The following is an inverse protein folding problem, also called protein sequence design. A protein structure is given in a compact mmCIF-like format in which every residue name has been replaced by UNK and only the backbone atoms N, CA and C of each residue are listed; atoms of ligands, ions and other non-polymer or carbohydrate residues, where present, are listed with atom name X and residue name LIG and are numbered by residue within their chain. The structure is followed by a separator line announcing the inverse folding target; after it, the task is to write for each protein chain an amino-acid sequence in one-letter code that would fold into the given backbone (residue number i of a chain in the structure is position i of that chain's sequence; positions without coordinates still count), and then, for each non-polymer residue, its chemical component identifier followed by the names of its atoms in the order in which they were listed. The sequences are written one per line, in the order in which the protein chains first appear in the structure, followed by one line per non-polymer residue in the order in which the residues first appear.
data_IF_278784422901
#
_entry.id   IF_278784422901
#
_cell.length_a   1.000
_cell.length_b   1.000
_cell.length_c   1.000
_cell.angle_alpha   90.00
_cell.angle_beta   90.00
_cell.angle_gamma   90.00
#
_symmetry.space_group_name_H-M   'P 1'
#
loop_
_entity.id
_entity.type
_entity.pdbx_description
1 polymer ?
#
# COMPACT_ATOMS: atom_id res chain seq x y z
N UNK A 1 -21.31 -33.00 25.02
CA UNK A 1 -20.23 -32.35 24.56
C UNK A 1 -19.63 -31.26 25.89
N UNK A 2 -18.19 -31.58 25.71
CA UNK A 2 -17.33 -30.76 27.11
C UNK A 2 -17.28 -29.67 27.03
N UNK A 3 -16.89 -28.60 27.69
CA UNK A 3 -16.73 -27.10 27.37
C UNK A 3 -15.21 -27.26 27.06
N UNK A 4 -14.46 -28.34 27.35
CA UNK A 4 -12.81 -28.08 27.14
C UNK A 4 -12.76 -28.67 26.05
N UNK A 5 -13.86 -29.38 25.25
CA UNK A 5 -13.48 -29.72 24.00
C UNK A 5 -13.91 -28.40 22.90
N UNK A 6 -14.65 -27.40 23.19
CA UNK A 6 -15.42 -26.17 22.70
C UNK A 6 -14.43 -25.30 22.64
N UNK A 7 -13.89 -25.57 23.85
CA UNK A 7 -12.83 -24.28 23.85
C UNK A 7 -11.75 -24.57 23.22
N UNK A 8 -10.75 -25.73 22.84
CA UNK A 8 -9.89 -26.46 22.04
C UNK A 8 -10.12 -26.02 20.68
N UNK A 9 -11.60 -26.35 20.32
CA UNK A 9 -11.72 -25.89 18.84
C UNK A 9 -11.75 -24.63 18.36
N UNK A 10 -12.49 -24.04 19.68
CA UNK A 10 -11.98 -22.61 19.25
C UNK A 10 -10.49 -21.81 19.19
N UNK A 11 -9.86 -22.19 20.34
CA UNK A 11 -8.37 -22.17 20.00
C UNK A 11 -7.76 -22.23 18.63
N UNK A 12 -8.26 -23.40 18.32
CA UNK A 12 -7.55 -24.13 17.22
C UNK A 12 -8.10 -23.19 15.92
N UNK A 13 -9.58 -22.82 15.58
CA UNK A 13 -10.23 -21.44 14.55
C UNK A 13 -9.63 -20.42 14.59
N UNK A 14 -9.00 -19.69 15.93
CA UNK A 14 -8.43 -18.53 16.48
C UNK A 14 -6.98 -18.66 15.23
N UNK A 15 -6.23 -19.91 15.60
CA UNK A 15 -4.89 -19.94 15.24
C UNK A 15 -5.12 -19.94 13.95
N UNK A 16 -6.10 -20.99 13.16
CA UNK A 16 -5.77 -20.82 11.82
C UNK A 16 -6.35 -19.77 11.20
N UNK A 17 -7.16 -18.83 11.97
CA UNK A 17 -7.66 -17.17 10.73
C UNK A 17 -6.35 -16.60 10.94
N UNK A 18 -5.66 -16.66 12.30
CA UNK A 18 -4.46 -15.58 12.12
C UNK A 18 -3.19 -16.16 11.15
N UNK A 19 -3.07 -17.34 11.11
CA UNK A 19 -1.86 -18.19 9.47
C UNK A 19 -2.85 -17.71 8.77
N UNK A 20 -3.91 -17.94 8.45
CA UNK A 20 -3.79 -17.44 7.07
C UNK A 20 -4.17 -16.11 6.68
N UNK A 21 -4.15 -15.45 7.55
CA UNK A 21 -4.34 -13.49 7.35
C UNK A 21 -2.42 -13.44 7.28
N UNK A 22 -1.35 -14.24 8.00
CA UNK A 22 -0.72 -13.91 7.66
C UNK A 22 0.12 -14.56 6.35
N UNK A 23 -0.49 -15.30 5.82
CA UNK A 23 0.31 -15.64 4.66
C UNK A 23 -0.32 -14.95 3.59
N UNK A 24 -1.80 -14.12 3.57
CA UNK A 24 -2.23 -13.70 2.90
C UNK A 24 -1.41 -12.08 2.48
N UNK A 25 -1.10 -11.70 3.99
CA UNK A 25 0.16 -10.31 3.94
C UNK A 25 1.21 -10.28 3.30
N UNK A 26 1.82 -11.62 4.28
CA UNK A 26 3.01 -11.92 2.99
C UNK A 26 3.46 -11.80 1.48
N UNK A 27 2.49 -12.42 0.83
CA UNK A 27 2.07 -12.55 -0.33
C UNK A 27 1.95 -11.04 -1.09
N UNK A 28 1.18 -10.22 -0.41
CA UNK A 28 0.94 -8.80 -1.14
C UNK A 28 2.53 -8.11 -0.64
N UNK A 29 2.75 -8.19 0.28
CA UNK A 29 4.25 -7.47 0.54
C UNK A 29 4.81 -7.77 -0.88
N UNK A 30 5.27 -9.52 -0.84
CA UNK A 30 5.89 -9.33 -1.95
C UNK A 30 5.48 -8.87 -3.78
N UNK A 31 4.29 -9.17 -3.88
CA UNK A 31 3.72 -9.16 -5.28
C UNK A 31 3.89 -6.84 -5.21
N UNK A 32 3.92 -6.36 -4.35
CA UNK A 32 3.93 -5.15 -4.08
C UNK A 32 5.40 -4.99 -4.47
N UNK A 33 6.00 -5.83 -3.71
CA UNK A 33 7.93 -5.20 -4.15
C UNK A 33 8.38 -5.52 -5.77
N UNK A 34 7.59 -6.47 -6.26
CA UNK A 34 7.41 -6.79 -7.81
C UNK A 34 7.10 -5.90 -8.67
N UNK A 35 5.67 -5.51 -8.39
CA UNK A 35 5.63 -4.59 -8.95
C UNK A 35 5.93 -3.40 -9.03
N UNK A 36 6.52 -2.94 -7.95
CA UNK A 36 7.60 -1.30 -7.86
C UNK A 36 8.52 -1.84 -8.82
N UNK A 37 9.33 -2.78 -8.97
CA UNK A 37 10.44 -3.13 -9.54
C UNK A 37 10.47 -3.20 -10.54
N UNK A 38 8.94 -3.37 -11.28
CA UNK A 38 8.68 -3.45 -13.00
C UNK A 38 8.33 -1.95 -13.08
N UNK A 39 8.17 -1.36 -12.21
CA UNK A 39 6.90 0.16 -12.64
C UNK A 39 7.99 1.07 -12.22
N UNK A 40 8.90 1.24 -11.30
CA UNK A 40 10.07 2.08 -11.18
C UNK A 40 11.40 1.90 -11.80
N UNK A 41 11.79 3.39 -12.27
CA UNK A 41 12.92 3.25 -13.83
C UNK A 41 14.41 2.05 -13.17
N UNK A 42 14.73 1.66 -13.94
CA UNK A 42 15.99 0.76 -13.38
C UNK A 42 17.45 1.41 -12.02
N UNK A 43 17.34 1.24 -10.86
CA UNK A 43 18.00 1.90 -10.33
C UNK A 43 17.40 3.15 -9.47
N UNK A 44 16.03 3.00 -9.35
CA UNK A 44 15.69 4.03 -8.48
C UNK A 44 14.63 2.95 -7.35
N UNK A 45 15.33 3.51 -5.93
CA UNK A 45 14.53 3.22 -4.54
C UNK A 45 12.87 3.49 -4.91
N UNK A 46 11.94 3.18 -4.04
CA UNK A 46 10.76 3.64 -3.85
C UNK A 46 10.49 4.99 -2.90
N UNK A 47 11.68 4.80 -2.05
CA UNK A 47 11.97 5.93 -0.93
C UNK A 47 12.46 7.48 -1.92
N UNK A 48 13.30 7.20 -2.75
CA UNK A 48 13.80 8.15 -3.15
C UNK A 48 12.69 8.71 -4.54
N UNK A 49 11.47 7.96 -5.21
CA UNK A 49 10.78 8.06 -6.13
C UNK A 49 9.96 9.29 -5.31
N UNK A 50 9.46 8.60 -4.03
CA UNK A 50 8.41 9.04 -3.10
C UNK A 50 8.69 10.43 -2.66
N UNK A 51 10.17 10.67 -2.52
CA UNK A 51 11.08 12.06 -1.94
C UNK A 51 10.54 12.76 -3.19
N UNK A 52 10.80 12.30 -4.66
CA UNK A 52 10.76 13.25 -6.23
C UNK A 52 9.04 13.72 -6.33
N UNK A 53 8.25 12.61 -5.70
CA UNK A 53 6.85 13.01 -6.47
C UNK A 53 5.98 14.06 -6.07
N UNK A 54 5.45 14.61 -6.64
CA UNK A 54 4.52 15.58 -6.41
C UNK A 54 3.44 15.32 -5.48
N UNK A 55 3.25 14.56 -4.80
CA UNK A 55 2.64 13.83 -3.78
C UNK A 55 3.21 13.17 -2.59
N UNK A 56 2.43 13.45 -1.42
CA UNK A 56 2.73 13.02 -0.02
C UNK A 56 1.78 11.85 0.71
N UNK A 57 1.64 11.28 1.16
CA UNK A 57 0.25 10.40 2.13
C UNK A 57 1.15 11.03 3.65
N UNK A 58 -0.23 11.66 4.26
CA UNK A 58 -0.03 11.65 5.84
C UNK A 58 -1.59 10.68 6.52
N UNK A 59 -0.89 10.20 7.70
CA UNK A 59 -1.86 9.44 8.40
C UNK A 59 -2.95 10.89 8.78
N UNK A 60 -3.99 10.08 8.45
CA UNK A 60 -5.44 11.22 8.79
C UNK A 60 -6.23 11.25 10.72
N UNK A 61 -6.62 11.68 11.10
CA UNK A 61 -7.46 11.73 12.49
C UNK A 61 -7.73 10.87 12.90
N UNK A 62 -8.37 9.82 11.70
CA UNK A 62 -9.23 8.42 11.74
C UNK A 62 -8.27 7.30 11.29
N UNK A 63 -8.91 6.14 11.09
CA UNK A 63 -8.46 5.25 9.69
C UNK A 63 -8.16 5.50 8.38
N UNK A 64 -6.69 5.08 8.04
CA UNK A 64 -6.28 5.52 7.00
C UNK A 64 -5.03 6.63 6.81
N UNK A 65 -5.04 6.87 5.42
CA UNK A 65 -3.95 7.96 4.80
C UNK A 65 -4.33 8.81 4.24
N UNK A 66 -4.35 10.34 4.33
CA UNK A 66 -4.57 11.04 2.58
C UNK A 66 -3.35 10.97 2.14
N UNK A 67 -3.99 11.07 1.18
CA UNK A 67 -2.87 11.72 -0.12
C UNK A 67 -2.75 13.17 -0.81
N UNK A 68 -1.96 13.94 -0.52
CA UNK A 68 -1.86 15.64 -0.57
C UNK A 68 -0.61 15.72 -1.75
N UNK A 69 -1.59 16.67 -2.77
CA UNK A 69 -0.48 17.29 -3.12
C UNK A 69 0.78 18.28 -2.73
N UNK A 70 1.79 17.80 -2.87
CA UNK A 70 2.62 19.14 -2.53
C UNK A 70 2.39 20.37 -2.96
N UNK A 71 1.91 20.70 -4.09
CA UNK A 71 2.63 22.27 -4.61
C UNK A 71 1.15 22.91 -3.91
N UNK A 72 0.00 22.45 -3.97
CA UNK A 72 -1.26 23.23 -3.52
C UNK A 72 -1.99 22.59 -1.98
N UNK A 73 -1.43 21.53 -1.25
CA UNK A 73 -1.48 21.16 0.03
C UNK A 73 -2.69 20.73 -0.05
N UNK A 74 -3.77 20.68 -1.31
CA UNK A 74 -4.85 19.62 -1.48
C UNK A 74 -4.72 17.89 -1.22
N UNK A 75 -5.68 17.59 -0.59
CA UNK A 75 -5.87 16.33 -0.66
C UNK A 75 -6.44 16.22 -1.67
N UNK A 76 -5.67 14.85 -2.41
CA UNK A 76 -6.82 14.33 -3.46
C UNK A 76 -7.18 13.07 -3.48
N UNK A 77 -6.51 11.88 -2.62
CA UNK A 77 -7.00 10.70 -2.35
C UNK A 77 -7.39 10.60 -0.91
N UNK A 78 -7.58 9.28 -0.27
CA UNK A 78 -7.57 8.80 0.76
C UNK A 78 -7.11 7.04 0.26
N UNK A 79 -6.32 6.51 1.05
CA UNK A 79 -6.15 4.97 1.36
C UNK A 79 -5.96 4.34 3.11
N UNK A 80 -6.06 3.21 2.93
CA UNK A 80 -6.52 2.34 3.95
C UNK A 80 -5.61 2.52 4.59
N UNK A 81 -4.30 1.67 3.71
CA UNK A 81 -2.86 1.50 4.27
C UNK A 81 -2.05 2.12 4.10
N UNK A 82 -0.66 2.77 4.05
CA UNK A 82 -0.09 3.62 3.92
C UNK A 82 0.86 3.12 1.98
N UNK A 83 1.04 1.38 2.21
CA UNK A 83 1.28 1.08 1.35
C UNK A 83 0.12 0.94 -0.45
N UNK A 84 -1.22 1.18 -0.34
CA UNK A 84 -2.04 1.27 -0.80
C UNK A 84 -2.06 3.12 -1.57
N UNK A 85 -1.42 4.13 -0.28
CA UNK A 85 -0.94 5.23 -0.90
C UNK A 85 0.14 5.48 -1.29
N UNK A 86 1.19 4.50 -1.53
CA UNK A 86 2.93 4.56 -2.34
C UNK A 86 2.54 4.10 -3.73
N UNK A 87 1.67 3.18 -3.72
CA UNK A 87 1.04 2.56 -4.78
C UNK A 87 0.05 4.17 -5.97
N UNK A 88 -0.55 4.43 -5.28
CA UNK A 88 -0.93 5.43 -5.84
C UNK A 88 -0.51 6.49 -6.29
N UNK A 89 0.52 6.90 -5.31
CA UNK A 89 1.69 8.21 -5.44
C UNK A 89 2.01 7.43 -7.04
N UNK A 90 2.63 6.18 -6.89
CA UNK A 90 3.41 5.97 -7.89
C UNK A 90 2.75 6.01 -8.87
N UNK A 91 1.63 5.52 -9.45
CA UNK A 91 0.70 5.19 -10.32
C UNK A 91 0.18 6.56 -10.89
N UNK A 92 -0.30 7.54 -10.03
CA UNK A 92 -0.26 8.69 -10.38
C UNK A 92 0.62 10.14 -11.18
N UNK A 93 1.79 9.67 -10.31
CA UNK A 93 2.87 10.86 -11.05
C UNK A 93 3.44 9.66 -12.13
N UNK A 94 3.51 8.22 -12.74
CA UNK A 94 4.14 7.92 -13.79
C UNK A 94 2.90 8.11 -15.40
N UNK A 95 1.85 8.55 -14.48
CA UNK A 95 0.63 8.77 -15.47
C UNK A 95 0.73 10.25 -15.98
N UNK A 96 1.06 10.99 -14.93
CA UNK A 96 1.56 12.72 -15.39
C UNK A 96 2.52 12.99 -16.19
N UNK A 97 3.67 12.13 -15.66
CA UNK A 97 4.86 12.32 -16.64
C UNK A 97 4.60 11.49 -17.88
N UNK A 98 3.82 10.27 -18.17
CA UNK A 98 3.97 9.66 -19.78
C UNK A 98 2.46 10.42 -20.03
N UNK A 99 1.78 11.49 -19.31
CA UNK A 99 1.26 12.24 -20.06
C UNK A 99 1.63 13.85 -20.47
N UNK A 100 2.84 14.19 -19.78
CA UNK A 100 3.30 15.33 -20.52
C UNK A 100 4.40 14.75 -21.10
N UNK A 101 4.76 13.50 -21.51
CA UNK A 101 5.76 13.50 -22.62
C UNK A 101 4.58 13.49 -23.97
N UNK A 102 4.27 14.07 -24.98
CA UNK A 102 3.61 13.85 -25.89
C UNK A 102 4.76 13.37 -27.17
N UNK A 103 4.39 12.18 -26.71
CA UNK A 103 5.88 11.50 -28.46
C UNK A 103 6.06 12.27 -29.16
N UNK A 104 7.49 12.48 -29.60
CA UNK A 104 8.04 12.82 -30.34
C UNK A 104 7.50 12.13 -32.10
#
# INVERSE_FOLDING_TARGET
MSVLTVFLVMLLLIGLLGLANYLTQRRTDKAQQEWFRQVLPEGVSLEEFLQSAPYIYKPLTGRGYGIINRHNGLEVWRSKTPEEAEAWIVSATLAEQNSQSPNP
#
